data_IF_431974449837
#
_entry.id   IF_431974449837
#
_cell.length_a   1.000
_cell.length_b   1.000
_cell.length_c   1.000
_cell.angle_alpha   90.00
_cell.angle_beta   90.00
_cell.angle_gamma   90.00
#
_symmetry.space_group_name_H-M   'P 1'
#
loop_
_entity.id
_entity.type
_entity.pdbx_description
1 polymer ?
#
# COMPACT_ATOMS: atom_id res chain seq x y z
N UNK A 1 -3.40 -23.54 11.66
CA UNK A 1 -3.84 -22.71 12.61
C UNK A 1 -4.42 -21.24 11.95
N UNK A 2 -5.10 -20.71 12.28
CA UNK A 2 -5.69 -19.55 11.83
C UNK A 2 -4.44 -18.45 11.20
N UNK A 3 -4.05 -17.96 10.46
CA UNK A 3 -3.45 -17.06 9.51
C UNK A 3 -3.48 -16.30 11.01
N UNK A 4 -2.04 -15.26 11.06
CA UNK A 4 -2.16 -13.67 12.53
C UNK A 4 -2.55 -12.47 11.53
N UNK A 5 -2.32 -12.87 9.87
CA UNK A 5 -2.57 -11.64 9.29
C UNK A 5 -3.39 -12.14 8.19
N UNK A 6 -4.23 -11.45 7.79
CA UNK A 6 -5.03 -11.52 6.65
C UNK A 6 -5.07 -10.31 5.80
N UNK A 7 -4.63 -10.17 4.61
CA UNK A 7 -4.62 -8.85 3.55
C UNK A 7 -4.90 -8.60 2.35
N UNK A 8 -5.02 -7.71 2.40
CA UNK A 8 -5.34 -7.01 0.97
C UNK A 8 -4.38 -6.17 0.32
N UNK A 9 -3.33 -5.94 -0.44
CA UNK A 9 -2.09 -5.50 -0.63
C UNK A 9 -3.11 -4.40 -2.13
N UNK A 10 -2.76 -3.22 -2.35
CA UNK A 10 -3.43 -2.28 -2.86
C UNK A 10 -2.23 -1.70 -3.76
N UNK A 11 -1.55 -1.57 -4.61
CA UNK A 11 -0.56 -1.56 -5.48
C UNK A 11 -0.24 -0.93 -6.32
N UNK A 12 0.73 -0.05 -6.93
CA UNK A 12 1.32 0.00 -8.56
C UNK A 12 2.73 -0.18 -8.96
N UNK A 13 2.00 -1.66 -8.99
CA UNK A 13 3.74 -2.38 -9.26
C UNK A 13 4.99 -1.96 -9.56
N UNK A 14 5.80 -0.96 -9.14
CA UNK A 14 6.59 -0.78 -9.43
C UNK A 14 8.20 -2.05 -8.44
N UNK A 15 10.01 -1.40 -8.84
CA UNK A 15 10.50 -2.42 -8.03
C UNK A 15 10.51 -2.20 -6.52
N UNK A 16 9.84 -1.38 -5.98
CA UNK A 16 9.20 -1.21 -4.27
C UNK A 16 8.13 -2.39 -3.97
N UNK A 17 7.15 -2.11 -4.93
CA UNK A 17 6.20 -3.03 -4.67
C UNK A 17 6.41 -4.72 -5.20
N UNK A 18 7.05 -4.85 -6.22
CA UNK A 18 7.11 -6.05 -6.27
C UNK A 18 8.42 -6.50 -5.13
N UNK A 19 9.71 -6.33 -4.86
CA UNK A 19 9.99 -6.35 -3.68
C UNK A 19 9.34 -6.89 -2.20
N UNK A 20 8.12 -5.90 -2.21
CA UNK A 20 6.99 -5.65 -0.86
C UNK A 20 6.34 -7.17 -1.10
N UNK A 21 5.44 -7.14 -2.25
CA UNK A 21 4.99 -8.30 -2.83
C UNK A 21 5.56 -9.87 -2.58
N UNK A 22 7.15 -9.97 -3.09
CA UNK A 22 8.08 -10.82 -2.70
C UNK A 22 8.12 -11.26 -1.54
N UNK A 23 7.96 -10.30 -0.54
CA UNK A 23 8.07 -10.60 1.27
C UNK A 23 7.07 -10.88 1.22
N UNK A 24 6.30 -10.45 0.96
CA UNK A 24 4.32 -11.11 1.67
C UNK A 24 4.60 -12.33 1.24
N UNK A 25 4.79 -12.99 -0.16
CA UNK A 25 4.90 -14.50 -0.34
C UNK A 25 5.61 -15.23 -0.22
N UNK A 26 6.64 -14.59 0.59
CA UNK A 26 7.80 -15.48 1.26
C UNK A 26 7.73 -15.74 2.31
N UNK A 27 6.39 -15.25 3.23
CA UNK A 27 5.84 -15.53 4.21
C UNK A 27 5.30 -17.21 4.74
N UNK A 28 5.46 -17.74 6.09
CA UNK A 28 4.81 -18.38 6.18
C UNK A 28 2.85 -18.74 5.74
N UNK A 29 2.39 -19.45 5.74
CA UNK A 29 0.93 -19.42 5.82
C UNK A 29 0.29 -19.12 7.36
N UNK A 30 1.06 -19.52 8.20
CA UNK A 30 0.37 -19.06 9.73
C UNK A 30 0.79 -17.84 10.31
N UNK A 31 1.70 -16.91 9.30
CA UNK A 31 1.85 -15.46 9.61
C UNK A 31 0.89 -14.59 9.25
N UNK A 32 0.62 -14.82 7.27
CA UNK A 32 0.46 -13.85 6.29
C UNK A 32 -0.80 -14.63 5.59
N UNK A 33 -1.86 -14.59 5.07
CA UNK A 33 -2.82 -14.87 3.94
C UNK A 33 -2.82 -13.44 3.22
N UNK A 34 -2.82 -13.97 1.95
CA UNK A 34 -3.17 -12.78 1.18
C UNK A 34 -4.37 -12.49 0.07
N UNK A 35 -5.45 -12.16 0.36
CA UNK A 35 -6.80 -12.63 -0.28
C UNK A 35 -7.13 -11.59 -1.27
N UNK A 36 -6.00 -11.00 -1.60
CA UNK A 36 -6.58 -9.60 -3.17
C UNK A 36 -5.09 -9.21 -3.40
N UNK A 37 -4.25 -9.31 -4.52
CA UNK A 37 -3.71 -8.32 -4.97
C UNK A 37 -4.98 -7.11 -5.68
N UNK A 38 -4.83 -5.34 -5.20
CA UNK A 38 -5.47 -4.78 -5.87
C UNK A 38 -4.45 -4.12 -6.52
N UNK A 39 -4.99 -3.63 -7.84
CA UNK A 39 -3.96 -3.02 -8.60
C UNK A 39 -4.32 -1.58 -9.17
N UNK A 40 -3.60 -0.85 -8.99
CA UNK A 40 -3.89 0.75 -9.42
C UNK A 40 -2.44 1.12 -10.47
N UNK A 41 -2.86 2.53 -11.27
CA UNK A 41 -1.94 3.27 -11.31
C UNK A 41 -0.90 4.09 -10.42
N UNK A 42 0.01 4.38 -10.77
CA UNK A 42 1.01 5.37 -10.37
C UNK A 42 2.89 5.26 -11.15
N UNK A 43 3.33 3.84 -10.41
CA UNK A 43 4.73 4.46 -10.88
C UNK A 43 4.75 4.23 -12.87
N UNK A 44 3.83 3.20 -13.03
CA UNK A 44 3.40 2.95 -14.19
C UNK A 44 1.77 3.14 -14.95
N UNK A 45 1.53 3.20 -16.12
CA UNK A 45 0.14 3.12 -16.17
C UNK A 45 -0.99 1.15 -15.70
N UNK A 46 -1.85 1.14 -15.30
CA UNK A 46 -2.51 0.27 -14.48
C UNK A 46 -2.19 -1.30 -15.73
N UNK A 47 -2.21 -1.24 -16.67
CA UNK A 47 -1.99 -2.33 -17.48
C UNK A 47 -0.30 -3.12 -17.06
N UNK A 48 0.45 -1.98 -17.35
CA UNK A 48 1.72 -2.09 -17.12
C UNK A 48 2.19 -2.35 -15.52
N UNK A 49 1.46 -2.11 -14.60
CA UNK A 49 1.13 -2.81 -13.00
C UNK A 49 0.81 -4.28 -13.12
N UNK A 50 -0.66 -4.46 -13.52
CA UNK A 50 -1.22 -6.06 -14.11
C UNK A 50 0.17 -6.31 -14.31
N UNK A 51 0.63 -6.36 -15.69
CA UNK A 51 1.83 -7.73 -16.06
C UNK A 51 2.84 -7.48 -15.36
N UNK A 52 3.40 -7.04 -14.29
CA UNK A 52 4.54 -6.72 -13.51
C UNK A 52 3.85 -8.07 -12.60
N UNK A 53 2.53 -7.82 -11.93
CA UNK A 53 2.10 -9.01 -10.87
C UNK A 53 1.92 -9.99 -11.86
N UNK A 54 1.31 -10.40 -12.60
CA UNK A 54 2.05 -11.67 -13.95
C UNK A 54 2.51 -12.01 -13.87
N UNK A 55 4.15 -11.26 -14.25
CA UNK A 55 5.71 -11.53 -14.26
C UNK A 55 6.10 -11.93 -12.98
N UNK A 56 5.59 -11.32 -11.63
CA UNK A 56 6.04 -12.15 -10.41
C UNK A 56 5.51 -13.60 -10.36
N UNK A 57 4.20 -13.76 -10.48
CA UNK A 57 3.93 -15.20 -9.98
C UNK A 57 4.52 -16.00 -10.89
N UNK A 58 5.12 -15.64 -12.55
CA UNK A 58 5.37 -16.44 -13.43
C UNK A 58 6.98 -17.01 -12.79
N UNK A 59 7.32 -15.77 -12.89
CA UNK A 59 9.52 -15.74 -12.24
C UNK A 59 8.93 -16.69 -10.68
N UNK A 60 7.88 -16.61 -9.75
CA UNK A 60 8.39 -17.30 -8.73
C UNK A 60 7.78 -18.43 -8.86
N UNK A 61 7.07 -19.24 -10.06
CA UNK A 61 6.31 -20.44 -10.20
C UNK A 61 7.72 -21.35 -10.35
N UNK A 62 8.89 -20.28 -11.78
CA UNK A 62 9.97 -20.86 -12.27
C UNK A 62 10.99 -21.36 -11.46
N UNK A 63 10.86 -20.09 -10.04
CA UNK A 63 12.06 -20.45 -9.02
C UNK A 63 11.66 -21.32 -8.14
N UNK A 64 10.16 -21.95 -7.98
CA UNK A 64 9.69 -23.10 -7.17
C UNK A 64 10.39 -24.60 -7.97
N UNK A 65 9.87 -24.24 -9.54
CA UNK A 65 10.52 -25.74 -10.23
C UNK A 65 11.94 -25.75 -9.39
N UNK A 66 13.10 -25.13 -9.87
CA UNK A 66 14.24 -24.92 -9.75
C UNK A 66 14.99 -25.16 -8.76
N UNK A 67 14.15 -24.62 -7.76
CA UNK A 67 14.34 -25.29 -6.14
C UNK A 67 14.16 -26.29 -6.11
N UNK A 68 12.79 -26.84 -5.72
CA UNK A 68 12.33 -28.33 -6.42
C UNK A 68 13.51 -29.37 -6.76
N UNK A 69 13.82 -29.10 -8.07
CA UNK A 69 14.86 -29.56 -8.68
C UNK A 69 15.95 -29.93 -7.89
N UNK A 70 16.61 -29.58 -7.30
CA UNK A 70 17.64 -29.24 -6.69
C UNK A 70 17.57 -29.83 -5.49
N UNK A 71 16.24 -30.59 -4.85
CA UNK A 71 16.18 -30.68 -3.56
C UNK A 71 15.87 -29.63 -2.56
N UNK A 72 15.30 -28.00 -2.57
CA UNK A 72 15.65 -27.17 -1.75
C UNK A 72 14.07 -27.33 -1.39
N UNK A 73 13.35 -26.62 -0.46
CA UNK A 73 12.49 -25.95 -0.01
C UNK A 73 11.98 -25.24 -1.40
N UNK A 74 10.96 -25.47 -1.49
CA UNK A 74 9.89 -24.47 -2.35
C UNK A 74 9.90 -23.18 -2.31
N UNK A 75 9.62 -22.82 -1.25
CA UNK A 75 9.33 -21.48 -0.66
C UNK A 75 7.85 -20.76 -1.39
N UNK A 76 7.70 -19.68 -0.49
CA UNK A 76 6.21 -18.99 -1.39
C UNK A 76 5.08 -19.63 -0.89
N UNK A 77 4.83 -20.44 0.12
CA UNK A 77 3.97 -20.72 0.68
C UNK A 77 2.62 -20.15 0.86
N UNK A 78 2.52 -18.79 1.33
CA UNK A 78 1.65 -18.29 1.92
C UNK A 78 1.34 -17.89 0.31
N UNK A 79 1.98 -17.65 -0.66
CA UNK A 79 1.43 -17.48 -1.84
C UNK A 79 0.82 -18.52 -2.41
N UNK A 80 1.15 -19.73 -2.47
CA UNK A 80 0.57 -21.02 -2.62
C UNK A 80 -0.75 -21.21 -2.15
N UNK A 81 -0.76 -21.26 -1.17
CA UNK A 81 -1.64 -21.35 0.42
C UNK A 81 -3.01 -20.21 -0.15
N UNK A 82 -2.61 -19.40 -0.08
CA UNK A 82 -3.90 -18.14 -0.30
C UNK A 82 -4.59 -18.02 -1.58
N UNK A 83 -3.58 -18.32 -2.71
CA UNK A 83 -3.95 -18.19 -3.86
C UNK A 83 -4.58 -16.51 -4.23
N UNK A 84 -4.07 -15.97 -4.01
CA UNK A 84 -4.67 -14.72 -4.11
C UNK A 84 -5.63 -14.22 -5.02
N UNK A 85 -6.44 -13.65 -5.02
CA UNK A 85 -7.17 -12.82 -6.37
C UNK A 85 -6.43 -11.93 -6.69
N UNK A 86 -6.41 -11.17 -8.15
CA UNK A 86 -5.97 -10.10 -8.39
C UNK A 86 -7.09 -9.33 -9.46
N UNK A 87 -6.64 -8.46 -8.94
CA UNK A 87 -7.90 -7.57 -9.44
C UNK A 87 -7.66 -6.11 -10.03
N UNK A 88 -8.21 -5.80 -11.02
CA UNK A 88 -7.53 -4.57 -11.33
C UNK A 88 -8.33 -3.42 -11.36
N UNK A 89 -7.86 -2.09 -10.54
CA UNK A 89 -8.34 -1.02 -10.14
C UNK A 89 -8.42 -0.02 -10.88
N UNK A 90 -8.30 1.57 -10.10
CA UNK A 90 -8.42 2.58 -11.16
C UNK A 90 -6.84 2.51 -12.33
N UNK A 91 -7.51 3.86 -13.44
CA UNK A 91 -6.09 3.56 -14.31
C UNK A 91 -6.27 5.23 -14.46
N UNK A 92 -6.54 6.06 -13.55
CA UNK A 92 -6.11 7.54 -13.05
C UNK A 92 -7.01 8.15 -11.88
N UNK A 93 -6.15 9.35 -11.29
CA UNK A 93 -6.53 9.99 -9.62
C UNK A 93 -7.77 10.54 -10.02
N UNK A 94 -8.50 10.36 -8.99
CA UNK A 94 -9.73 11.16 -8.81
C UNK A 94 -9.52 12.32 -8.38
N UNK A 95 -9.94 13.27 -9.37
CA UNK A 95 -10.11 14.56 -9.87
C UNK A 95 -9.03 15.58 -10.45
N UNK A 96 -8.00 14.13 -10.80
CA UNK A 96 -6.83 15.34 -11.45
C UNK A 96 -6.50 14.55 -12.89
N UNK A 97 -5.10 15.23 -12.75
CA UNK A 97 -4.59 14.69 -14.09
C UNK A 97 -3.59 13.80 -13.82
N UNK A 98 -3.38 12.67 -14.86
CA UNK A 98 -2.67 11.85 -14.64
C UNK A 98 -0.92 12.05 -14.71
N UNK A 99 -0.51 11.54 -13.68
CA UNK A 99 1.04 11.58 -13.51
C UNK A 99 1.70 9.94 -13.31
N UNK A 100 2.87 9.77 -13.44
CA UNK A 100 3.64 8.45 -13.67
C UNK A 100 4.70 9.09 -13.66
N UNK A 101 5.73 7.84 -12.84
CA UNK A 101 7.01 7.92 -12.67
C UNK A 101 7.80 7.02 -13.32
N UNK A 102 7.67 6.47 -14.52
CA UNK A 102 8.61 6.06 -15.36
C UNK A 102 9.63 6.40 -15.66
N UNK A 103 10.29 8.01 -15.32
CA UNK A 103 11.63 8.01 -15.46
C UNK A 103 12.50 7.64 -14.59
N UNK A 104 11.62 7.06 -13.02
CA UNK A 104 12.37 6.68 -11.80
C UNK A 104 12.71 5.12 -12.25
N UNK A 105 11.55 4.55 -12.16
CA UNK A 105 11.26 3.12 -12.74
C UNK A 105 11.53 2.52 -14.28
N UNK A 106 11.53 2.96 -14.81
CA UNK A 106 11.70 2.72 -16.71
C UNK A 106 10.10 2.76 -16.81
N UNK A 107 10.32 2.42 -18.35
CA UNK A 107 9.17 2.42 -19.28
C UNK A 107 8.16 1.23 -18.71
N UNK A 108 8.40 0.29 -17.86
CA UNK A 108 7.58 -0.84 -17.91
C UNK A 108 7.72 -0.93 -16.10
N UNK A 109 7.65 -0.04 -15.21
CA UNK A 109 8.12 0.29 -14.23
C UNK A 109 8.87 -0.82 -13.13
N UNK A 110 9.92 -1.79 -14.20
CA UNK A 110 11.00 -2.48 -13.65
C UNK A 110 12.18 -2.71 -14.52
N UNK A 111 12.51 -1.38 -14.84
CA UNK A 111 13.82 -1.17 -15.33
C UNK A 111 14.06 -1.75 -17.11
N UNK A 112 12.75 -1.74 -17.54
CA UNK A 112 12.66 -2.71 -18.86
C UNK A 112 12.90 -3.91 -18.58
N UNK A 113 12.48 -4.55 -17.31
CA UNK A 113 13.13 -6.20 -17.47
C UNK A 113 12.13 -6.65 -18.78
N UNK A 114 11.24 -6.30 -18.80
CA UNK A 114 9.90 -6.93 -20.15
C UNK A 114 10.82 -7.34 -21.53
N UNK A 115 12.01 -6.22 -21.60
CA UNK A 115 12.97 -6.51 -23.00
C UNK A 115 13.91 -6.87 -23.04
N UNK A 116 14.51 -6.79 -21.76
CA UNK A 116 16.10 -7.01 -21.13
C UNK A 116 15.97 -9.28 -20.79
N UNK A 117 15.05 -9.25 -20.38
CA UNK A 117 14.54 -10.50 -20.06
C UNK A 117 13.76 -11.57 -20.39
N UNK A 118 13.47 -11.37 -22.01
CA UNK A 118 11.95 -12.09 -22.24
C UNK A 118 11.74 -13.61 -22.42
N UNK A 119 12.55 -14.23 -21.81
CA UNK A 119 12.59 -16.15 -20.84
C UNK A 119 12.11 -15.65 -19.68
N UNK A 120 12.27 -14.89 -18.98
CA UNK A 120 11.16 -14.81 -17.38
C UNK A 120 9.87 -13.51 -17.70
N UNK A 121 9.51 -13.22 -18.85
CA UNK A 121 8.20 -12.33 -19.32
C UNK A 121 7.32 -13.51 -19.21
N UNK A 122 5.79 -13.54 -18.45
CA UNK A 122 4.47 -14.12 -19.17
C UNK A 122 4.38 -13.94 -20.32
N UNK A 123 3.83 -14.59 -21.16
CA UNK A 123 3.82 -15.07 -22.85
C UNK A 123 2.04 -14.16 -22.49
N UNK A 124 1.53 -12.92 -23.63
CA UNK A 124 0.16 -12.01 -23.76
C UNK A 124 -1.12 -13.29 -23.20
N UNK A 125 -0.86 -14.65 -23.16
CA UNK A 125 -2.29 -15.25 -22.72
C UNK A 125 -3.01 -14.95 -21.38
N UNK A 126 -2.50 -14.32 -20.82
CA UNK A 126 -2.44 -13.35 -19.25
C UNK A 126 -3.90 -12.59 -19.53
N UNK A 127 -3.51 -11.28 -20.60
CA UNK A 127 -4.79 -10.50 -21.18
C UNK A 127 -5.89 -10.70 -20.68
N UNK A 128 -6.29 -12.04 -21.31
CA UNK A 128 -7.69 -12.59 -21.63
C UNK A 128 -8.06 -12.60 -20.51
N UNK A 129 -7.45 -13.22 -19.23
CA UNK A 129 -8.03 -13.80 -17.78
C UNK A 129 -8.90 -12.31 -17.20
N UNK A 130 -8.77 -11.53 -17.67
CA UNK A 130 -8.91 -10.08 -16.97
C UNK A 130 -10.00 -9.33 -17.74
N UNK A 131 -10.72 -10.29 -18.93
CA UNK A 131 -11.50 -9.31 -19.85
C UNK A 131 -12.45 -10.11 -19.54
N UNK A 132 -14.16 -9.46 -19.22
CA UNK A 132 -15.61 -10.19 -19.12
C UNK A 132 -15.64 -10.79 -20.35
N UNK A 133 -15.87 -12.59 -20.03
CA UNK A 133 -16.85 -13.34 -21.13
C UNK A 133 -17.62 -12.46 -22.10
N UNK A 134 -17.55 -12.73 -23.22
CA UNK A 134 -18.29 -11.64 -23.76
C UNK A 134 -20.15 -12.92 -24.16
N UNK A 135 -20.05 -13.97 -23.75
CA UNK A 135 -21.34 -14.64 -23.47
C UNK A 135 -22.70 -14.55 -22.11
N UNK A 136 -22.89 -12.97 -22.26
CA UNK A 136 -24.02 -12.71 -21.74
C UNK A 136 -24.79 -11.83 -22.38
N UNK A 137 -25.33 -11.59 -23.42
CA UNK A 137 -26.51 -11.39 -23.92
C UNK A 137 -27.11 -12.34 -25.04
N UNK A 138 -27.23 -13.32 -24.79
CA UNK A 138 -28.63 -13.90 -25.22
C UNK A 138 -29.59 -14.45 -24.35
N UNK A 139 -30.45 -14.74 -24.23
CA UNK A 139 -31.88 -14.77 -23.28
C UNK A 139 -31.83 -16.40 -23.45
N UNK A 140 -31.94 -17.46 -22.32
CA UNK A 140 -32.36 -18.45 -22.47
C UNK A 140 -31.34 -19.81 -22.68
N UNK A 141 -30.84 -20.24 -21.65
CA UNK A 141 -30.36 -21.79 -21.03
C UNK A 141 -30.18 -21.50 -19.89
N UNK A 142 -30.24 -21.90 -18.59
CA UNK A 142 -29.36 -21.99 -17.55
C UNK A 142 -29.10 -23.33 -17.24
N UNK A 143 -27.54 -23.74 -17.89
CA UNK A 143 -26.94 -24.96 -17.49
C UNK A 143 -25.23 -24.55 -17.94
N UNK A 144 -24.43 -24.37 -16.38
CA UNK A 144 -23.10 -25.24 -16.41
C UNK A 144 -22.43 -24.58 -17.79
N UNK A 145 -21.87 -23.42 -17.48
CA UNK A 145 -20.39 -22.67 -18.06
C UNK A 145 -19.38 -22.15 -16.55
N UNK A 146 -19.55 -22.57 -15.83
CA UNK A 146 -18.38 -22.16 -14.85
C UNK A 146 -17.06 -23.10 -14.78
N UNK A 147 -15.85 -23.03 -16.20
CA UNK A 147 -14.85 -23.49 -16.17
C UNK A 147 -14.34 -23.25 -17.74
N UNK A 148 -13.76 -22.32 -18.24
CA UNK A 148 -13.21 -22.47 -19.76
C UNK A 148 -11.86 -21.19 -19.55
N UNK A 149 -11.55 -20.84 -17.61
CA UNK A 149 -10.27 -19.63 -17.60
C UNK A 149 -9.24 -21.02 -17.81
N UNK A 150 -8.33 -21.25 -18.44
CA UNK A 150 -6.99 -22.10 -17.71
C UNK A 150 -6.65 -22.09 -16.55
N UNK A 151 -6.79 -22.25 -15.10
CA UNK A 151 -6.88 -22.25 -13.56
C UNK A 151 -5.18 -21.45 -13.75
N UNK A 152 -5.07 -20.27 -13.26
CA UNK A 152 -3.29 -20.01 -13.51
C UNK A 152 -3.55 -20.83 -11.46
N UNK A 153 -1.85 -21.10 -11.62
CA UNK A 153 -1.63 -22.26 -10.31
C UNK A 153 -2.03 -21.27 -9.15
N UNK A 154 -1.32 -20.33 -9.38
CA UNK A 154 -0.76 -19.01 -7.96
C UNK A 154 -1.51 -18.16 -7.75
N UNK A 155 -2.59 -17.75 -8.58
CA UNK A 155 -3.57 -16.74 -8.07
C UNK A 155 -5.28 -17.06 -8.96
N UNK A 156 -6.11 -15.78 -8.73
CA UNK A 156 -7.12 -16.24 -9.18
C UNK A 156 -7.34 -14.67 -9.84
N UNK A 157 -7.67 -14.27 -11.19
CA UNK A 157 -8.18 -13.42 -12.07
C UNK A 157 -9.28 -13.10 -11.49
N UNK A 158 -9.58 -11.65 -11.07
CA UNK A 158 -11.04 -11.04 -11.26
C UNK A 158 -11.58 -10.65 -11.90
N UNK A 159 -12.69 -10.09 -12.93
CA UNK A 159 -13.42 -9.82 -13.63
C UNK A 159 -14.11 -8.52 -13.34
N UNK A 160 -13.87 -8.64 -11.80
CA UNK A 160 -14.62 -7.40 -11.10
C UNK A 160 -13.17 -6.21 -10.89
N UNK A 161 -13.80 -4.85 -10.84
CA UNK A 161 -13.00 -3.89 -10.69
C UNK A 161 -12.37 -4.03 -9.11
N UNK A 162 -11.12 -3.40 -9.07
CA UNK A 162 -10.26 -4.04 -7.25
C UNK A 162 -10.69 -3.36 -6.54
N UNK A 163 -11.79 -2.27 -6.54
CA UNK A 163 -12.66 -1.61 -5.14
C UNK A 163 -14.05 -2.54 -4.88
N UNK A 164 -14.43 -3.12 -5.71
CA UNK A 164 -15.60 -3.94 -5.81
C UNK A 164 -15.31 -5.26 -5.05
N UNK A 165 -14.17 -5.65 -5.50
CA UNK A 165 -13.56 -6.90 -4.53
C UNK A 165 -13.23 -6.56 -3.27
N UNK A 166 -12.54 -5.35 -2.99
CA UNK A 166 -12.42 -5.51 -1.61
C UNK A 166 -13.81 -5.03 -0.77
N UNK A 167 -14.62 -4.14 -1.02
CA UNK A 167 -15.49 -4.11 -0.50
C UNK A 167 -16.48 -6.08 -0.45
N UNK A 168 -16.46 -6.28 -1.75
CA UNK A 168 -16.64 -7.99 -1.15
C UNK A 168 -16.08 -8.75 -0.54
N UNK A 169 -14.68 -8.70 0.28
CA UNK A 169 -14.23 -9.55 0.56
C UNK A 169 -14.53 -8.97 2.09
N UNK A 170 -14.32 -7.28 2.47
CA UNK A 170 -14.81 -7.36 3.84
C UNK A 170 -16.11 -7.67 4.48
N UNK A 171 -17.37 -8.01 3.35
CA UNK A 171 -18.45 -8.05 3.50
C UNK A 171 -18.45 -9.55 3.61
N UNK A 172 -18.07 -10.54 3.37
CA UNK A 172 -17.61 -11.85 3.01
C UNK A 172 -17.47 -12.21 4.92
N UNK A 173 -16.35 -11.51 5.06
CA UNK A 173 -15.55 -11.97 5.80
C UNK A 173 -16.20 -11.22 6.88
N UNK A 174 -15.74 -11.41 8.29
CA UNK A 174 -15.64 -11.37 10.01
C UNK A 174 -15.40 -9.40 9.69
N UNK A 175 -16.31 -8.97 10.40
CA UNK A 175 -15.57 -7.61 10.56
C UNK A 175 -14.07 -7.67 11.74
N UNK A 176 -13.23 -6.83 11.74
CA UNK A 176 -11.94 -6.63 11.95
C UNK A 176 -11.12 -7.42 11.73
N UNK A 177 -11.13 -8.47 11.00
CA UNK A 177 -10.61 -9.53 10.28
C UNK A 177 -9.52 -9.67 9.15
N UNK A 178 -9.53 -8.47 8.28
CA UNK A 178 -8.88 -7.57 7.15
C UNK A 178 -8.09 -6.79 7.06
N UNK A 179 -6.67 -6.25 7.28
CA UNK A 179 -5.79 -5.50 7.03
C UNK A 179 -5.96 -4.78 5.52
N UNK A 180 -5.72 -3.53 4.77
CA UNK A 180 -5.61 -3.33 3.61
C UNK A 180 -4.27 -2.59 4.24
N UNK A 181 -3.23 -3.61 3.34
CA UNK A 181 -2.06 -2.52 3.53
C UNK A 181 -1.99 -1.77 1.55
N UNK A 182 -1.82 -0.30 1.87
CA UNK A 182 -1.61 0.79 0.66
C UNK A 182 -0.37 0.70 0.35
N UNK A 183 0.49 0.73 -0.61
CA UNK A 183 1.68 0.83 -1.18
C UNK A 183 1.88 1.61 -2.18
N UNK A 184 0.15 1.98 -2.96
CA UNK A 184 0.18 2.86 -3.96
C UNK A 184 -0.50 3.72 -3.45
N UNK A 185 -0.90 5.02 -4.76
CA UNK A 185 -1.88 6.07 -4.75
C UNK A 185 -3.84 5.03 -4.30
N UNK A 186 -3.25 5.57 -2.90
CA UNK A 186 -5.40 5.35 -2.68
C UNK A 186 -6.50 5.52 -3.06
N UNK A 187 -6.47 5.74 -4.81
CA UNK A 187 -7.80 5.53 -5.11
C UNK A 187 -8.32 4.73 -4.94
N UNK A 188 -8.17 3.00 -5.45
CA UNK A 188 -9.16 2.04 -5.17
C UNK A 188 -9.84 2.19 -3.85
N UNK A 189 -9.16 2.62 -3.46
CA UNK A 189 -9.65 2.64 -1.38
C UNK A 189 -10.46 3.90 -1.24
N UNK A 190 -10.36 5.04 -2.27
CA UNK A 190 -11.05 5.63 -2.27
C UNK A 190 -12.34 5.94 -2.51
N UNK A 191 -12.50 4.81 -4.25
CA UNK A 191 -13.64 4.39 -4.44
C UNK A 191 -14.43 3.61 -3.44
N UNK A 192 -13.43 2.39 -3.19
CA UNK A 192 -14.24 1.43 -2.32
C UNK A 192 -15.37 2.34 -0.96
N UNK A 193 -14.59 3.09 -0.26
CA UNK A 193 -15.42 3.73 0.61
C UNK A 193 -16.29 4.55 0.28
N UNK A 194 -15.66 5.19 -0.88
CA UNK A 194 -17.11 6.13 -1.24
C UNK A 194 -18.64 5.39 -1.87
N UNK A 195 -17.84 3.96 -2.61
CA UNK A 195 -19.12 3.31 -2.62
C UNK A 195 -20.26 2.72 -1.90
N UNK A 196 -19.12 2.12 -0.63
CA UNK A 196 -19.68 1.65 0.84
C UNK A 196 -19.38 1.83 2.22
N UNK A 197 -19.55 3.12 2.57
CA UNK A 197 -18.45 3.46 3.83
C UNK A 197 -18.50 2.77 4.76
N UNK A 198 -19.75 1.84 4.82
CA UNK A 198 -20.24 1.10 6.13
C UNK A 198 -19.58 -0.20 6.08
N UNK A 199 -19.46 -0.74 4.91
CA UNK A 199 -18.84 -2.24 4.58
C UNK A 199 -17.45 -1.78 4.50
N UNK A 200 -16.94 -0.54 3.86
CA UNK A 200 -15.46 -0.16 4.20
C UNK A 200 -14.71 -0.49 5.07
N UNK A 201 -15.91 0.11 6.38
CA UNK A 201 -15.58 0.52 7.79
C UNK A 201 -14.97 -0.81 8.54
N UNK A 202 -15.16 -1.82 8.06
CA UNK A 202 -15.27 -3.21 8.70
C UNK A 202 -14.10 -3.80 8.65
N UNK A 203 -13.27 -2.99 7.72
CA UNK A 203 -11.59 -3.20 7.70
C UNK A 203 -11.30 -2.90 9.20
N UNK A 204 -10.23 -3.93 9.55
CA UNK A 204 -9.60 -3.91 10.62
C UNK A 204 -8.49 -2.44 11.05
N UNK A 205 -7.79 -2.58 9.62
CA UNK A 205 -7.23 -1.54 9.88
C UNK A 205 -6.46 -1.22 8.50
N UNK A 206 -5.78 -0.02 7.81
CA UNK A 206 -5.68 0.51 6.60
C UNK A 206 -4.92 0.97 7.24
N UNK A 207 -3.36 0.33 6.63
CA UNK A 207 -2.22 0.30 6.10
C UNK A 207 -1.09 1.18 5.24
N UNK A 208 -0.55 2.24 5.60
CA UNK A 208 -0.49 3.14 4.30
C UNK A 208 1.00 3.38 4.10
N UNK A 209 1.50 3.16 3.31
CA UNK A 209 2.61 4.14 2.63
C UNK A 209 2.31 4.73 1.84
N UNK A 210 3.15 6.20 2.79
CA UNK A 210 2.88 7.18 2.27
C UNK A 210 3.16 9.02 3.14
N UNK A 211 3.27 9.69 2.22
CA UNK A 211 3.71 11.20 2.77
C UNK A 211 5.33 11.64 3.55
N UNK A 212 5.36 12.45 3.49
CA UNK A 212 6.62 13.33 4.29
C UNK A 212 6.17 14.39 5.12
N UNK A 213 6.45 14.22 6.35
CA UNK A 213 5.91 14.47 7.98
C UNK A 213 7.30 16.04 8.36
N UNK A 214 8.34 15.27 8.38
CA UNK A 214 9.53 16.09 9.04
C UNK A 214 10.88 15.96 8.07
N UNK A 215 10.64 15.33 7.46
CA UNK A 215 11.85 15.28 5.76
C UNK A 215 11.26 15.81 4.57
N UNK A 216 12.40 15.81 3.84
CA UNK A 216 11.67 16.36 2.04
C UNK A 216 10.66 15.21 1.67
N UNK A 217 9.99 15.73 0.65
CA UNK A 217 9.46 14.83 -0.42
C UNK A 217 10.29 13.69 -1.20
N UNK A 218 9.97 13.33 -2.23
CA UNK A 218 10.66 12.45 -3.26
C UNK A 218 10.41 12.83 -4.32
N UNK A 219 8.45 13.43 -4.96
CA UNK A 219 8.18 13.37 -5.85
C UNK A 219 8.31 15.32 -6.36
N UNK A 220 7.77 15.71 -4.99
CA UNK A 220 8.20 17.23 -5.25
C UNK A 220 8.85 17.54 -4.24
N UNK A 221 9.25 19.13 -3.48
CA UNK A 221 10.31 19.43 -2.42
C UNK A 221 9.59 18.89 -0.67
N UNK A 222 7.98 18.69 -0.69
CA UNK A 222 6.92 18.59 0.27
C UNK A 222 6.02 17.42 0.39
N UNK A 223 5.71 16.91 -0.75
CA UNK A 223 4.98 15.44 -1.38
C UNK A 223 5.76 14.15 -1.90
N UNK A 224 5.00 13.29 -0.68
CA UNK A 224 5.88 12.19 -1.23
C UNK A 224 4.46 11.31 -2.66
N UNK A 225 5.35 10.60 -3.54
CA UNK A 225 5.06 10.41 -4.81
C UNK A 225 3.27 9.71 -4.67
N UNK A 226 2.74 8.64 -3.97
CA UNK A 226 1.53 8.19 -4.15
C UNK A 226 0.70 8.83 -3.37
N UNK A 227 0.40 9.75 -2.51
CA UNK A 227 0.01 11.00 -1.62
C UNK A 227 -0.04 12.09 -2.92
N UNK A 228 0.30 12.28 -3.57
CA UNK A 228 0.82 13.30 -4.60
C UNK A 228 0.22 13.12 -5.82
N UNK A 229 0.31 11.49 -6.47
CA UNK A 229 -0.72 10.98 -7.66
C UNK A 229 -2.08 11.23 -6.91
N UNK A 230 -2.91 10.90 -5.76
CA UNK A 230 -3.73 11.24 -5.66
C UNK A 230 -4.22 11.89 -4.78
N UNK A 231 -4.42 13.14 -4.21
CA UNK A 231 -4.42 13.92 -3.37
C UNK A 231 -5.41 14.04 -2.74
N UNK A 232 -6.67 13.82 -3.11
CA UNK A 232 -7.70 13.71 -3.12
C UNK A 232 -8.38 12.53 -2.48
N UNK A 233 -7.98 11.10 -3.08
CA UNK A 233 -8.14 10.29 -2.69
C UNK A 233 -7.43 9.68 -1.35
N UNK A 234 -6.52 10.51 -1.00
CA UNK A 234 -5.58 10.51 0.45
C UNK A 234 -6.28 11.65 1.11
N UNK A 235 -6.49 12.70 1.12
CA UNK A 235 -7.75 13.19 1.83
C UNK A 235 -8.87 12.84 2.37
N UNK A 236 -9.66 11.91 1.57
CA UNK A 236 -11.02 11.37 1.55
C UNK A 236 -10.69 10.06 2.64
N UNK A 237 -9.68 9.36 2.48
CA UNK A 237 -9.30 8.28 3.09
C UNK A 237 -9.18 8.93 4.68
N UNK A 238 -8.22 9.81 4.46
CA UNK A 238 -7.87 10.25 5.62
C UNK A 238 -8.71 10.75 6.64
N UNK A 239 -9.98 11.55 6.16
CA UNK A 239 -11.20 12.43 6.24
C UNK A 239 -12.04 11.08 7.23
N UNK A 240 -11.91 9.81 6.75
CA UNK A 240 -12.56 8.74 7.70
C UNK A 240 -12.41 8.38 9.03
N UNK A 241 -10.99 8.66 9.16
CA UNK A 241 -10.67 8.79 10.44
C UNK A 241 -10.83 9.55 11.55
N UNK A 242 -11.93 10.73 10.84
CA UNK A 242 -12.31 11.76 11.95
C UNK A 242 -13.40 11.49 12.22
N UNK A 243 -14.17 11.71 13.38
CA UNK A 243 -15.24 11.64 13.66
C UNK A 243 -16.56 12.35 13.52
N UNK A 244 -16.15 13.12 12.20
CA UNK A 244 -16.71 14.04 11.39
C UNK A 244 -15.64 14.21 10.40
N UNK A 245 -15.68 13.27 9.62
CA UNK A 245 -14.96 13.29 8.02
C UNK A 245 -15.37 14.26 7.30
N UNK A 246 -16.87 15.13 7.55
CA UNK A 246 -17.04 16.11 6.89
C UNK A 246 -16.21 17.54 6.86
N UNK A 247 -15.70 17.49 8.00
CA UNK A 247 -14.63 19.14 8.85
C UNK A 247 -13.24 18.93 8.29
N UNK A 248 -12.52 17.46 7.45
CA UNK A 248 -11.69 17.61 7.14
C UNK A 248 -11.29 16.85 5.64
N UNK A 249 -12.69 16.96 4.77
CA UNK A 249 -13.20 16.41 3.49
C UNK A 249 -12.48 17.54 2.77
N UNK A 250 -11.34 17.19 1.38
CA UNK A 250 -11.03 18.68 1.05
C UNK A 250 -11.56 19.26 -0.11
N UNK A 251 -10.96 20.45 0.01
CA UNK A 251 -11.98 21.22 -1.08
C UNK A 251 -12.13 20.53 -2.55
N UNK A 252 -13.49 19.98 -2.92
CA UNK A 252 -13.42 19.48 -4.53
C UNK A 252 -13.15 20.52 -5.79
N UNK A 253 -12.46 20.03 -6.58
CA UNK A 253 -12.01 20.79 -7.66
C UNK A 253 -13.87 20.79 -8.53
N UNK A 254 -14.58 22.15 -8.72
CA UNK A 254 -15.50 22.25 -9.42
C UNK A 254 -15.85 21.93 -10.83
N UNK A 255 -15.14 21.29 -11.95
CA UNK A 255 -14.34 20.86 -12.73
C UNK A 255 -14.52 19.42 -13.30
N UNK A 256 -14.22 18.68 -11.89
CA UNK A 256 -13.60 16.90 -12.49
C UNK A 256 -14.62 16.26 -11.27
N UNK A 257 -14.69 14.97 -12.01
CA UNK A 257 -15.32 13.62 -11.56
C UNK A 257 -15.75 13.78 -10.05
N UNK A 258 -16.60 14.54 -9.22
CA UNK A 258 -16.25 14.48 -7.67
C UNK A 258 -16.98 12.91 -7.22
N UNK A 259 -16.49 12.28 -6.57
CA UNK A 259 -17.01 11.63 -5.46
C UNK A 259 -17.86 11.59 -4.33
N UNK A 260 -19.47 11.32 -4.05
CA UNK A 260 -19.96 11.38 -3.56
C UNK A 260 -20.22 11.78 -2.13
N UNK A 261 -19.99 12.53 -1.24
CA UNK A 261 -19.61 12.97 -0.03
C UNK A 261 -20.07 11.86 0.98
N UNK A 262 -19.72 11.50 2.15
CA UNK A 262 -19.69 10.73 3.16
C UNK A 262 -20.93 11.25 3.92
N UNK A 263 -21.87 9.91 4.12
CA UNK A 263 -22.94 10.14 5.62
C UNK A 263 -22.02 11.31 6.47
N UNK A 264 -23.48 11.90 6.84
CA UNK A 264 -23.00 12.61 8.55
C UNK A 264 -23.05 11.82 9.84
N UNK A 265 -23.12 10.58 9.75
CA UNK A 265 -23.05 9.27 11.27
C UNK A 265 -22.49 8.37 9.83
N UNK A 266 -21.57 7.86 10.54
CA UNK A 266 -20.64 6.62 10.08
C UNK A 266 -20.73 5.63 11.75
N UNK A 267 -20.85 4.40 11.41
CA UNK A 267 -21.03 3.65 12.38
C UNK A 267 -19.23 3.18 13.37
N UNK A 268 -18.17 3.68 12.67
CA UNK A 268 -16.91 4.02 13.48
C UNK A 268 -15.94 4.80 12.72
N UNK A 269 -15.15 5.71 13.30
CA UNK A 269 -13.95 5.89 12.27
C UNK A 269 -13.41 5.19 12.20
N UNK A 270 -12.46 5.53 10.84
CA UNK A 270 -11.20 4.10 10.29
C UNK A 270 -10.54 3.93 10.89
N UNK A 271 -9.76 3.08 11.42
CA UNK A 271 -8.28 2.77 11.56
C UNK A 271 -7.07 3.07 10.65
N UNK A 272 -6.41 3.75 10.84
CA UNK A 272 -4.89 4.36 9.76
C UNK A 272 -3.92 4.76 10.53
N UNK A 273 -2.95 3.40 10.21
CA UNK A 273 -1.59 3.39 10.39
C UNK A 273 -0.72 3.68 9.42
N UNK A 274 0.16 5.23 9.48
CA UNK A 274 0.86 6.00 8.29
C UNK A 274 2.37 5.51 8.41
N UNK A 275 3.06 4.96 7.09
CA UNK A 275 4.26 4.88 7.06
C UNK A 275 4.46 5.90 5.89
N UNK A 276 5.06 7.18 7.00
CA UNK A 276 6.01 8.29 5.82
C UNK A 276 7.18 7.88 5.49
N UNK A 277 7.89 8.85 4.35
CA UNK A 277 9.35 8.94 3.95
C UNK A 277 10.09 9.16 5.36
N UNK A 278 9.75 9.42 6.86
CA UNK A 278 10.73 10.10 7.64
C UNK A 278 10.85 8.34 8.27
N UNK A 279 10.12 7.49 8.15
CA UNK A 279 10.46 6.27 9.03
C UNK A 279 10.91 5.19 7.16
N UNK A 280 11.01 5.34 6.40
CA UNK A 280 10.64 4.52 5.13
C UNK A 280 12.19 4.92 4.43
N UNK A 281 13.02 6.09 4.45
CA UNK A 281 13.73 6.21 3.19
C UNK A 281 14.89 5.34 4.31
N UNK A 282 15.32 5.86 5.58
CA UNK A 282 16.72 4.93 6.37
C UNK A 282 16.39 3.58 6.19
N UNK A 283 15.53 3.02 5.32
CA UNK A 283 15.45 1.81 5.49
C UNK A 283 16.24 1.27 3.83
N UNK A 284 17.13 1.23 3.68
CA UNK A 284 18.07 0.96 2.34
C UNK A 284 18.42 -0.59 2.17
N UNK A 285 18.31 -1.37 1.26
CA UNK A 285 18.60 -2.34 0.50
C UNK A 285 19.88 -1.94 -0.61
N UNK A 286 21.39 -2.42 0.57
CA UNK A 286 22.40 -2.02 -0.35
C UNK A 286 22.55 -2.80 -1.85
N UNK A 287 23.98 -2.24 -2.53
CA UNK A 287 24.38 -2.98 -3.54
C UNK A 287 24.96 -3.91 -3.30
N UNK A 288 25.82 -4.04 -2.38
CA UNK A 288 26.89 -4.81 -2.07
C UNK A 288 26.32 -6.34 -1.36
N UNK A 289 25.21 -5.95 -0.42
CA UNK A 289 24.24 -6.83 0.28
C UNK A 289 23.42 -7.90 -1.12
N UNK A 290 22.93 -6.87 -2.32
CA UNK A 290 22.03 -8.05 -3.40
C UNK A 290 23.05 -8.91 -3.89
N UNK A 291 24.23 -8.25 -4.64
CA UNK A 291 25.35 -8.64 -5.00
C UNK A 291 25.71 -10.21 -4.22
N UNK A 292 26.44 -10.20 -2.78
CA UNK A 292 26.51 -10.53 -2.11
C UNK A 292 25.46 -11.51 -1.98
N UNK A 293 24.34 -11.29 -1.92
CA UNK A 293 22.86 -12.64 -2.30
C UNK A 293 22.60 -13.42 -2.92
N UNK A 294 22.69 -12.38 -4.17
CA UNK A 294 22.00 -12.85 -5.74
C UNK A 294 22.84 -13.33 -6.58
N UNK A 295 24.42 -13.01 -6.30
CA UNK A 295 25.35 -13.62 -7.58
C UNK A 295 25.08 -14.93 -7.66
N UNK A 296 25.94 -15.52 -6.18
CA UNK A 296 25.87 -17.22 -5.72
C UNK A 296 24.51 -17.97 -6.55
N UNK A 297 23.25 -17.55 -6.57
CA UNK A 297 21.87 -17.54 -7.51
C UNK A 297 22.04 -17.70 -8.27
N UNK A 298 22.68 -16.48 -9.03
CA UNK A 298 22.38 -16.54 -10.41
C UNK A 298 23.39 -17.46 -10.80
N UNK A 299 24.64 -17.72 -10.80
CA UNK A 299 25.69 -18.81 -11.53
C UNK A 299 24.65 -20.23 -11.13
N UNK A 300 24.24 -20.10 -9.81
CA UNK A 300 23.26 -21.38 -10.27
C UNK A 300 22.26 -21.55 -10.74
N UNK A 301 21.63 -20.68 -11.66
CA UNK A 301 20.85 -20.32 -12.20
C UNK A 301 19.31 -19.82 -12.10
N UNK A 302 19.26 -19.97 -10.91
CA UNK A 302 17.81 -19.14 -10.31
C UNK A 302 17.07 -18.21 -10.86
N UNK A 303 16.00 -18.83 -11.25
CA UNK A 303 15.38 -17.31 -12.37
C UNK A 303 14.75 -15.82 -11.53
N UNK A 304 14.85 -16.18 -10.13
CA UNK A 304 14.22 -15.24 -9.27
C UNK A 304 15.40 -14.30 -9.41
N UNK A 305 16.31 -14.66 -8.70
CA UNK A 305 17.86 -14.32 -8.76
C UNK A 305 18.28 -13.15 -9.78
N UNK A 306 18.10 -13.80 -10.77
CA UNK A 306 18.05 -13.27 -12.37
C UNK A 306 17.07 -12.24 -12.29
N UNK A 307 16.17 -12.43 -12.22
CA UNK A 307 15.11 -11.41 -12.69
C UNK A 307 15.38 -10.12 -11.85
N UNK A 308 15.21 -10.63 -10.12
CA UNK A 308 14.93 -9.47 -9.56
C UNK A 308 16.28 -8.63 -9.62
N UNK A 309 17.89 -9.03 -9.94
CA UNK A 309 19.20 -8.73 -9.93
C UNK A 309 18.97 -7.83 -10.89
N UNK A 310 18.38 -8.17 -12.18
CA UNK A 310 17.98 -6.88 -13.61
C UNK A 310 17.57 -5.61 -13.32
N UNK A 311 16.20 -5.93 -12.45
CA UNK A 311 15.79 -4.48 -11.97
C UNK A 311 16.27 -3.84 -10.84
N UNK A 312 16.54 -3.90 -9.97
CA UNK A 312 17.40 -3.71 -8.41
C UNK A 312 18.56 -3.41 -8.90
N UNK A 313 19.65 -3.71 -10.23
CA UNK A 313 20.63 -3.10 -10.27
C UNK A 313 20.78 -1.93 -11.05
N UNK A 314 19.89 -2.20 -11.92
CA UNK A 314 19.57 -0.89 -13.02
C UNK A 314 18.96 0.60 -11.98
N UNK A 315 18.20 0.31 -11.03
CA UNK A 315 17.58 1.48 -10.17
C UNK A 315 18.27 2.23 -9.69
N UNK A 316 19.34 1.02 -8.51
CA UNK A 316 20.76 1.37 -8.22
C UNK A 316 21.91 2.26 -8.83
N UNK A 317 21.85 2.05 -10.25
CA UNK A 317 22.35 2.76 -11.48
C UNK A 317 22.07 4.00 -11.84
N UNK A 318 20.29 3.87 -11.87
CA UNK A 318 19.91 4.99 -12.15
C UNK A 318 19.97 6.22 -11.32
N UNK A 319 19.63 5.47 -9.65
CA UNK A 319 19.58 6.63 -8.76
C UNK A 319 21.49 7.15 -8.53
N UNK A 320 22.04 6.32 -8.75
CA UNK A 320 23.74 7.07 -8.62
C UNK A 320 23.51 7.66 -9.62
N UNK A 321 23.71 7.51 -11.07
CA UNK A 321 22.89 8.90 -12.21
C UNK A 321 22.20 10.20 -11.85
N UNK A 322 21.62 10.18 -10.58
CA UNK A 322 21.01 11.28 -9.82
C UNK A 322 21.52 12.08 -9.18
N UNK A 323 21.80 11.08 -8.31
CA UNK A 323 22.60 12.04 -6.86
C UNK A 323 23.91 11.47 -7.04
N UNK A 324 24.14 12.34 -5.46
CA UNK A 324 26.05 12.27 -5.59
C UNK A 324 26.73 10.97 -5.40
N UNK A 325 27.46 10.74 -5.95
CA UNK A 325 28.38 9.67 -5.95
C UNK A 325 28.60 8.82 -4.66
N UNK A 326 27.75 7.49 -4.22
CA UNK A 326 27.81 7.07 -2.70
C UNK A 326 28.92 5.81 -3.49
N UNK A 327 29.36 5.04 -1.80
CA UNK A 327 30.41 4.28 -1.98
C UNK A 327 29.50 2.75 -2.36
N UNK A 328 28.39 2.74 -1.94
CA UNK A 328 27.55 1.73 -1.92
C UNK A 328 26.25 2.27 -1.73
N UNK A 329 25.33 2.52 -3.32
CA UNK A 329 24.25 3.19 -3.21
C UNK A 329 23.41 1.99 -2.95
N UNK A 330 22.47 2.38 -2.02
CA UNK A 330 21.09 1.90 -1.49
C UNK A 330 19.72 2.03 -1.91
N UNK A 331 18.96 0.84 -2.28
CA UNK A 331 17.40 1.39 -2.83
C UNK A 331 16.96 1.45 -1.45
N UNK A 332 16.07 2.45 -1.17
CA UNK A 332 15.53 2.84 -0.22
C UNK A 332 13.83 1.73 -0.48
N UNK A 333 13.55 1.06 0.96
CA UNK A 333 12.53 -0.09 1.22
C UNK A 333 11.65 0.32 1.38
N UNK A 334 10.70 1.66 1.09
CA UNK A 334 9.36 1.95 1.33
C UNK A 334 8.07 1.27 1.73
N UNK A 335 7.57 0.20 0.45
CA UNK A 335 6.58 -0.68 0.66
C UNK A 335 6.78 -1.47 1.03
N UNK A 336 8.28 -2.62 1.01
CA UNK A 336 8.49 -3.73 1.90
C UNK A 336 8.11 -3.50 3.56
N UNK A 337 8.55 -2.16 3.74
CA UNK A 337 8.24 -1.92 5.42
C UNK A 337 6.88 -2.04 5.79
N UNK A 338 5.69 -1.90 5.23
CA UNK A 338 4.46 -2.04 5.41
C UNK A 338 4.61 -3.70 5.75
N UNK A 339 5.05 -4.75 4.80
CA UNK A 339 4.83 -5.73 4.79
C UNK A 339 5.77 -6.63 5.98
N UNK A 340 7.13 -5.93 6.42
CA UNK A 340 7.69 -5.97 7.69
C UNK A 340 7.08 -6.19 8.67
N UNK A 341 6.37 -4.79 8.99
CA UNK A 341 5.09 -4.57 10.13
C UNK A 341 3.94 -5.53 10.46
N UNK A 342 3.37 -6.31 9.04
CA UNK A 342 2.58 -7.19 8.96
C UNK A 342 3.03 -8.21 9.80
N UNK A 343 4.47 -8.54 9.36
CA UNK A 343 5.12 -9.75 9.49
C UNK A 343 5.17 -9.65 11.55
N UNK A 344 5.83 -8.58 11.71
CA UNK A 344 6.48 -8.17 13.26
C UNK A 344 5.78 -7.21 14.06
N UNK A 345 4.77 -7.01 13.40
CA UNK A 345 3.74 -6.04 14.04
C UNK A 345 3.66 -6.37 16.12
N UNK A 346 4.23 -6.83 15.99
CA UNK A 346 3.86 -7.97 18.00
C UNK A 346 5.32 -6.92 18.57
N UNK A 347 6.38 -6.97 17.71
CA UNK A 347 7.43 -5.99 17.86
C UNK A 347 7.51 -4.82 19.00
N UNK A 348 7.77 -4.66 19.91
CA UNK A 348 8.00 -3.80 20.73
C UNK A 348 8.61 -2.19 20.04
N UNK A 349 9.35 -2.76 19.37
CA UNK A 349 10.47 -1.71 18.85
C UNK A 349 9.97 -0.86 17.48
N UNK A 350 8.05 -1.45 17.10
CA UNK A 350 7.50 -0.36 16.46
C UNK A 350 6.83 0.40 17.31
N UNK A 351 7.12 1.94 17.11
CA UNK A 351 6.74 2.81 17.74
C UNK A 351 5.78 3.61 17.24
N UNK A 352 4.39 3.98 16.86
CA UNK A 352 3.87 5.55 17.25
C UNK A 352 4.42 7.01 17.44
N UNK A 353 4.33 8.02 16.60
CA UNK A 353 4.82 9.76 16.97
C UNK A 353 4.04 9.54 18.74
N UNK A 354 4.67 10.14 19.67
CA UNK A 354 4.56 10.09 20.72
C UNK A 354 3.12 10.93 20.69
N UNK A 355 2.30 11.51 20.27
CA UNK A 355 1.14 12.30 20.04
C UNK A 355 0.16 11.66 19.49
N UNK A 356 0.25 10.52 19.13
CA UNK A 356 -0.23 9.74 18.33
C UNK A 356 -2.01 9.15 19.05
N UNK A 357 -3.05 9.28 18.25
CA UNK A 357 -3.32 9.58 17.30
C UNK A 357 -2.84 11.17 16.14
N UNK A 358 -2.97 11.44 15.26
CA UNK A 358 -2.41 12.74 15.42
C UNK A 358 -3.50 13.57 14.30
N UNK A 359 -3.81 14.45 14.23
CA UNK A 359 -4.13 15.14 13.38
C UNK A 359 -3.45 15.32 11.94
N UNK A 360 -3.21 14.63 11.05
CA UNK A 360 -2.81 15.13 9.50
C UNK A 360 -3.49 15.03 8.87
N UNK A 361 -3.58 16.36 7.69
CA UNK A 361 -4.51 16.65 6.83
C UNK A 361 -3.96 17.25 5.64
N UNK A 362 -4.28 16.46 4.61
CA UNK A 362 -3.52 16.56 2.76
C UNK A 362 -4.24 17.57 2.00
N UNK A 363 -2.77 18.79 2.11
CA UNK A 363 -2.95 19.45 1.08
C UNK A 363 -3.38 19.33 -0.74
N UNK A 364 -4.38 19.75 -1.22
CA UNK A 364 -4.77 18.91 -2.30
C UNK A 364 -4.71 20.30 -3.44
N UNK A 365 -4.58 21.71 -3.07
CA UNK A 365 -5.19 22.66 -3.87
C UNK A 365 -3.76 23.72 -4.09
N UNK A 366 -2.61 23.68 -3.11
CA UNK A 366 -1.78 24.75 -3.10
C UNK A 366 -0.77 24.63 -4.67
N UNK A 367 -0.39 25.22 -5.12
CA UNK A 367 0.55 24.74 -6.55
C UNK A 367 2.02 24.50 -6.15
N UNK A 368 2.43 24.74 -5.05
CA UNK A 368 3.64 23.89 -4.71
C UNK A 368 3.76 23.11 -3.66
N UNK A 369 2.49 22.90 -3.01
CA UNK A 369 2.35 22.20 -1.64
C UNK A 369 1.07 21.20 -1.91
N UNK A 370 0.71 20.89 -2.88
CA UNK A 370 -0.14 19.56 -3.35
C UNK A 370 0.44 18.24 -2.50
N UNK A 371 -0.44 17.53 -2.37
CA UNK A 371 0.22 16.12 -1.79
C UNK A 371 1.18 16.60 -0.32
N UNK A 372 1.09 17.73 -0.06
CA UNK A 372 1.82 18.07 1.63
C UNK A 372 0.89 17.27 2.62
N UNK A 373 1.91 16.94 3.44
CA UNK A 373 1.32 16.31 4.52
C UNK A 373 0.97 17.38 6.00
N UNK A 374 0.57 17.86 6.07
CA UNK A 374 -0.12 18.97 7.36
C UNK A 374 0.14 18.60 8.62
N UNK A 375 0.86 19.08 9.66
CA UNK A 375 0.27 18.73 11.07
C UNK A 375 0.25 20.16 11.61
N UNK A 376 -0.34 20.24 12.71
CA UNK A 376 -0.66 21.61 13.03
C UNK A 376 0.61 21.46 14.81
N UNK A 377 1.58 22.10 14.33
CA UNK A 377 3.16 22.00 15.37
C UNK A 377 2.88 23.31 16.47
N UNK A 378 1.83 24.24 16.40
CA UNK A 378 1.96 25.19 17.12
C UNK A 378 1.03 25.18 18.40
N UNK A 379 2.48 25.56 19.36
CA UNK A 379 1.53 25.55 21.13
C UNK A 379 0.57 25.99 21.41
N UNK A 380 -0.89 25.59 20.88
CA UNK A 380 -1.89 26.35 21.41
C UNK A 380 -2.37 25.60 22.25
N UNK A 381 -3.39 26.02 23.39
CA UNK A 381 -4.14 24.93 24.59
C UNK A 381 -5.31 24.59 23.29
N UNK A 382 -5.28 23.64 23.30
CA UNK A 382 -6.89 22.64 23.16
C UNK A 382 -7.91 23.06 24.19
N UNK A 383 -9.39 23.12 23.93
CA UNK A 383 -9.92 23.76 24.70
C UNK A 383 -10.58 22.13 25.39
N UNK A 384 -10.42 22.10 26.76
CA UNK A 384 -11.57 21.53 27.92
C UNK A 384 -11.22 20.36 27.90
N UNK A 385 -9.61 19.74 27.33
CA UNK A 385 -9.34 18.42 27.58
C UNK A 385 -7.97 17.67 27.79
N UNK A 386 -7.29 16.78 28.66
CA UNK A 386 -6.46 16.40 28.68
C UNK A 386 -6.32 15.03 27.65
N UNK A 387 -5.75 15.00 26.64
CA UNK A 387 -5.18 13.94 25.76
C UNK A 387 -4.52 12.97 26.75
N UNK A 388 -4.90 11.95 27.25
CA UNK A 388 -4.23 10.36 28.22
C UNK A 388 -3.90 9.64 26.92
N UNK A 389 -2.58 9.67 26.16
CA UNK A 389 -2.40 8.27 25.77
C UNK A 389 -2.14 7.36 26.46
N UNK A 390 -3.07 6.70 26.09
CA UNK A 390 -3.04 5.06 27.54
C UNK A 390 -1.65 4.45 27.79
N UNK A 391 -0.97 4.05 26.15
CA UNK A 391 0.17 3.57 26.01
C UNK A 391 1.47 4.84 25.02
N UNK A 392 2.08 5.64 25.58
CA UNK A 392 2.78 6.59 24.05
C UNK A 392 3.79 5.99 23.56
N UNK A 393 3.66 5.79 22.25
CA UNK A 393 4.31 5.13 21.86
C UNK A 393 4.34 3.52 21.31
N UNK A 394 3.84 3.06 21.79
CA UNK A 394 2.90 1.90 21.54
C UNK A 394 2.74 1.64 20.45
N UNK A 395 2.61 0.41 19.52
CA UNK A 395 1.45 0.33 18.82
C UNK A 395 0.39 -0.34 19.00
N UNK A 396 -0.75 0.32 19.12
CA UNK A 396 -2.21 0.39 19.45
C UNK A 396 -3.06 0.34 18.43
N UNK A 397 -3.35 -0.94 17.82
CA UNK A 397 -4.49 -0.29 17.07
C UNK A 397 -5.91 -0.63 17.70
N UNK A 398 -6.62 -0.43 18.84
CA UNK A 398 -7.21 -0.27 18.99
C UNK A 398 -8.64 0.86 18.83
N UNK A 399 -9.45 1.18 19.00
CA UNK A 399 -10.14 2.34 18.65
C UNK A 399 -9.15 3.12 18.82
N UNK A 400 -9.17 4.34 18.33
CA UNK A 400 -8.60 5.63 18.25
C UNK A 400 -8.81 6.29 19.21
N UNK A 401 -10.16 6.47 19.50
CA UNK A 401 -11.24 7.24 20.36
C UNK A 401 -11.20 6.68 21.90
N UNK A 402 -10.95 5.51 21.72
CA UNK A 402 -10.27 4.71 23.41
C UNK A 402 -9.77 5.54 24.25
N UNK A 403 -8.48 6.03 23.18
CA UNK A 403 -7.40 6.91 23.93
C UNK A 403 -8.05 8.20 23.96
N UNK A 404 -9.19 9.24 24.27
CA UNK A 404 -9.36 10.17 23.87
C UNK A 404 -10.63 10.46 25.51
N UNK A 405 -10.83 10.92 25.98
CA UNK A 405 -12.34 11.41 27.19
C UNK A 405 -12.44 12.27 26.88
N UNK A 406 -13.40 12.37 26.42
CA UNK A 406 -14.15 13.38 25.62
C UNK A 406 -14.94 13.80 27.50
N UNK A 407 -14.57 15.28 27.72
CA UNK A 407 -15.26 15.74 28.65
C UNK A 407 -16.24 16.85 28.56
N UNK A 408 -17.64 16.88 27.90
CA UNK A 408 -18.23 17.59 27.32
C UNK A 408 -18.16 17.55 26.24
N UNK A 409 -19.26 17.22 25.16
CA UNK A 409 -19.73 17.62 24.08
C UNK A 409 -20.31 18.78 24.08
N UNK A 410 -19.41 20.39 23.61
CA UNK A 410 -19.70 21.69 23.56
C UNK A 410 -19.91 21.96 22.09
N UNK A 411 -21.40 21.55 21.95
CA UNK A 411 -21.53 22.01 20.36
C UNK A 411 -21.01 23.14 19.89
N UNK A 412 -20.33 24.70 20.80
CA UNK A 412 -19.34 25.43 19.96
C UNK A 412 -18.36 25.26 19.72
N UNK A 413 -17.72 24.63 18.54
CA UNK A 413 -16.80 24.03 17.61
C UNK A 413 -15.70 24.72 17.18
N UNK A 414 -15.93 26.26 17.56
CA UNK A 414 -15.16 27.29 16.79
C UNK A 414 -14.19 28.08 18.29
N UNK A 415 -13.19 27.59 18.52
CA UNK A 415 -12.34 28.57 19.50
C UNK A 415 -11.99 29.54 18.84
N UNK A 416 -11.84 30.78 19.66
CA UNK A 416 -11.45 32.28 18.91
C UNK A 416 -10.54 32.17 17.91
N UNK A 417 -10.65 32.39 16.69
CA UNK A 417 -8.93 32.45 15.96
C UNK A 417 -8.46 30.87 15.37
N UNK A 418 -8.99 29.79 15.68
CA UNK A 418 -8.93 28.27 14.91
C UNK A 418 -9.97 28.00 14.21
N UNK A 419 -9.41 29.26 13.00
CA UNK A 419 -9.41 28.68 11.06
C UNK A 419 -9.28 27.24 10.98
N UNK A 420 -10.37 26.31 10.39
CA UNK A 420 -10.00 25.16 10.12
C UNK A 420 -10.00 23.76 10.96
N UNK A 421 -10.75 24.55 12.20
CA UNK A 421 -10.67 23.69 13.77
C UNK A 421 -9.66 22.38 14.02
N UNK A 422 -8.36 23.04 14.16
CA UNK A 422 -7.09 21.93 14.72
C UNK A 422 -6.90 21.73 16.16
N UNK A 423 -7.69 22.88 16.64
CA UNK A 423 -7.78 22.85 18.11
C UNK A 423 -9.07 21.66 19.03
N UNK A 424 -9.96 21.60 17.78
CA UNK A 424 -11.43 20.52 17.69
C UNK A 424 -10.70 19.21 18.06
N UNK A 425 -11.50 18.55 18.89
CA UNK A 425 -11.25 16.66 19.58
C UNK A 425 -12.65 16.15 18.64
N UNK A 426 -12.76 16.69 17.99
CA UNK A 426 -13.71 16.11 16.83
C UNK A 426 -13.63 16.27 15.54
N UNK A 427 -13.36 16.96 15.22
CA UNK A 427 -13.11 17.97 13.27
C UNK A 427 -11.88 16.88 13.12
N UNK A 428 -10.52 17.14 13.69
CA UNK A 428 -9.23 16.46 13.03
C UNK A 428 -9.36 15.28 12.61
N UNK A 429 -8.78 14.62 12.39
CA UNK A 429 -8.16 13.23 11.73
C UNK A 429 -7.49 12.04 12.96
N UNK A 430 -7.43 11.40 12.78
CA UNK A 430 -6.70 10.12 13.33
C UNK A 430 -6.03 9.24 13.41
N UNK A 431 -4.82 9.90 12.50
CA UNK A 431 -3.74 8.85 12.19
C UNK A 431 -2.82 8.35 13.08
N UNK A 432 -2.40 6.88 13.04
CA UNK A 432 -1.49 6.22 13.46
C UNK A 432 0.07 6.48 13.13
N UNK A 433 0.93 7.47 13.09
CA UNK A 433 2.38 7.57 12.29
C UNK A 433 3.20 6.77 12.62
N UNK A 434 3.71 5.84 11.87
CA UNK A 434 4.67 5.17 12.85
C UNK A 434 6.44 6.41 12.54
N UNK A 435 7.30 5.69 13.03
CA UNK A 435 8.87 6.70 13.74
C UNK A 435 9.70 5.68 13.61
N UNK A 436 9.14 4.40 14.42
CA UNK A 436 10.56 3.68 14.58
C UNK A 436 10.08 2.05 14.45
N UNK A 437 11.14 1.39 13.83
CA UNK A 437 10.83 -0.05 13.66
C UNK A 437 11.97 -0.92 14.18
N UNK A 438 12.02 -2.23 13.84
CA UNK A 438 12.94 -3.33 14.90
C UNK A 438 14.51 -2.75 14.31
N UNK A 439 14.64 -2.41 13.24
CA UNK A 439 15.65 -1.79 12.78
C UNK A 439 16.56 -1.51 11.72
N UNK A 440 16.68 -0.06 11.38
CA UNK A 440 16.80 0.10 9.69
C UNK A 440 18.15 -0.52 9.37
N UNK A 441 19.57 -1.20 9.68
CA UNK A 441 20.40 -1.81 8.58
C UNK A 441 20.30 -3.39 9.12
N UNK A 442 19.17 -3.62 9.88
CA UNK A 442 18.33 -5.07 9.74
C UNK A 442 17.12 -5.55 8.73
N UNK A 443 16.78 -4.69 8.21
CA UNK A 443 15.40 -4.77 7.35
C UNK A 443 15.97 -5.48 5.99
N UNK A 444 17.25 -4.89 5.32
CA UNK A 444 17.45 -5.26 4.24
C UNK A 444 17.54 -7.06 3.92
N UNK A 445 18.71 -6.99 5.01
CA UNK A 445 19.42 -8.38 5.14
C UNK A 445 17.99 -9.66 5.36
N UNK A 446 16.92 -9.56 6.19
CA UNK A 446 15.78 -9.92 6.29
C UNK A 446 14.96 -9.86 5.17
N UNK A 447 14.83 -8.96 4.85
CA UNK A 447 14.27 -9.26 3.32
C UNK A 447 14.67 -10.28 2.30
N UNK A 448 16.15 -10.19 2.32
CA UNK A 448 17.30 -10.83 0.45
C UNK A 448 16.99 -12.60 1.64
N UNK A 449 17.17 -12.49 3.10
CA UNK A 449 17.18 -13.78 3.68
C UNK A 449 15.77 -14.70 3.63
N UNK A 450 14.55 -13.68 3.93
CA UNK A 450 13.18 -14.32 3.55
C UNK A 450 13.01 -14.58 1.99
N UNK A 451 13.19 -13.74 0.92
CA UNK A 451 12.93 -14.27 0.00
C UNK A 451 13.92 -15.45 -0.99
N UNK A 452 15.20 -15.27 -0.66
CA UNK A 452 15.98 -16.01 -1.08
C UNK A 452 16.96 -17.11 -0.81
N UNK A 453 17.12 -17.07 1.00
CA UNK A 453 17.43 -18.17 1.58
C UNK A 453 16.48 -18.95 1.50
#
# INVERSE_FOLDING_TARGET
MAPLNRIIIDTDPGVDDVLAMLLAFAAKPEELEILLISVTYGNVEVQSCLRNVVALFHVIEKEREWRKARGQLEGFEAMISSKPIVAIGADHPLEDEILMADYFHGIDGLAGVHTSHPHLSPSDAWKTLFQPSAASTSTGKVAEAHESSSPTASFTASQAPAHKEILRLLKENPRDSITIVCVGPLTNVALAAAEDPETFLRVKEVVVMGGAIDVEGNITPVAEFNTYADAVATARVFALTSPNPSSTMPPLPLKLSTLNPYPRQLSRPLKLTLFPLDVTTPHTLQRSQVSAKLDPLIRDGSPLAEWTSAFVHKTLDKMESLTRKQADPGLELHDPLTIWYMLTRSAPSWMLAPKAPEDIRIETAGQWTRGMHIIDRRNRKKGGVSQQVKSPGAVDISDPMDSLTIATAYDDDDAPGDNGGWLSLVKGNRINRIISSPGEAVFGKYLLERVFG
#
